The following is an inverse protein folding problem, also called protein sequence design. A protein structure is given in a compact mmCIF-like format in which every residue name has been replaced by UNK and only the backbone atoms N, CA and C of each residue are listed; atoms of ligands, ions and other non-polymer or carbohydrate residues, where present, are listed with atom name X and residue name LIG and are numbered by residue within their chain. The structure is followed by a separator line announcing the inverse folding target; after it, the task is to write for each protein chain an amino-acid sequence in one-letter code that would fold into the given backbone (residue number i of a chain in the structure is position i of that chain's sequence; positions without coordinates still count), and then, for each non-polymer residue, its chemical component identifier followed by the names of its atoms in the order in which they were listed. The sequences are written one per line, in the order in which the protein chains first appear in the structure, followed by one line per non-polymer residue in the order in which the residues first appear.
data_IF_243330704488
#
_entry.id   IF_243330704488
#
_cell.length_a   1.000
_cell.length_b   1.000
_cell.length_c   1.000
_cell.angle_alpha   90.00
_cell.angle_beta   90.00
_cell.angle_gamma   90.00
#
_symmetry.space_group_name_H-M   'P 1'
#
loop_
_entity.id
_entity.type
_entity.pdbx_description
1 polymer ?
#
# COMPACT_ATOMS: atom_id res chain seq x y z
N UNK A 1 40.73 -17.76 19.23
CA UNK A 1 40.15 -17.80 19.85
C UNK A 1 39.37 -16.67 19.53
N UNK A 2 38.03 -16.65 19.29
CA UNK A 2 37.06 -15.49 19.88
C UNK A 2 35.79 -16.08 18.87
N UNK A 3 34.73 -15.92 19.83
CA UNK A 3 33.24 -16.30 20.24
C UNK A 3 32.11 -15.64 19.61
N UNK A 4 31.27 -16.35 18.91
CA UNK A 4 30.17 -16.07 18.94
C UNK A 4 29.40 -14.71 18.20
N UNK A 5 28.86 -14.52 17.70
CA UNK A 5 26.95 -13.85 17.41
C UNK A 5 26.35 -14.37 16.49
N UNK A 6 25.50 -15.70 16.42
CA UNK A 6 25.49 -16.52 15.66
C UNK A 6 23.88 -15.62 15.50
N UNK A 7 23.00 -14.56 15.32
CA UNK A 7 21.51 -14.33 15.17
C UNK A 7 21.28 -15.55 14.10
N UNK A 8 20.42 -16.42 15.04
CA UNK A 8 19.48 -17.00 14.02
C UNK A 8 18.30 -16.57 13.07
N UNK A 9 18.45 -15.95 12.29
CA UNK A 9 17.43 -14.86 11.48
C UNK A 9 16.84 -16.43 10.70
N UNK A 10 15.54 -17.38 11.45
CA UNK A 10 14.60 -17.66 10.82
C UNK A 10 13.87 -17.21 9.42
N UNK A 11 13.75 -17.82 8.08
CA UNK A 11 13.69 -16.94 6.98
C UNK A 11 12.01 -16.73 7.16
N UNK A 12 11.54 -15.62 6.73
CA UNK A 12 10.28 -15.22 6.22
C UNK A 12 9.13 -16.34 5.73
N UNK A 13 10.42 -17.55 5.30
CA UNK A 13 9.45 -18.60 4.38
C UNK A 13 9.31 -19.48 5.11
N UNK A 14 10.07 -19.55 6.83
CA UNK A 14 9.97 -20.72 7.86
C UNK A 14 8.66 -20.37 8.38
N UNK A 15 8.84 -19.07 8.85
CA UNK A 15 7.63 -18.26 9.41
C UNK A 15 6.25 -18.86 9.04
N UNK A 16 6.34 -18.19 7.62
CA UNK A 16 4.53 -18.97 6.62
C UNK A 16 5.07 -19.71 6.49
N UNK A 17 5.58 -21.20 6.10
CA UNK A 17 5.16 -22.80 5.95
C UNK A 17 5.13 -23.09 7.15
N UNK A 18 5.59 -23.20 8.78
CA UNK A 18 5.07 -23.54 9.68
C UNK A 18 4.07 -23.42 9.99
N UNK A 19 3.29 -22.09 10.04
CA UNK A 19 2.08 -21.75 10.38
C UNK A 19 0.54 -21.98 9.30
N UNK A 20 1.01 -21.74 8.36
CA UNK A 20 -0.25 -21.51 6.94
C UNK A 20 -0.42 -22.60 5.98
N UNK A 21 0.73 -23.58 5.54
CA UNK A 21 0.59 -24.21 4.71
C UNK A 21 -0.11 -23.80 3.33
N UNK A 22 0.26 -22.54 3.25
CA UNK A 22 -0.61 -21.94 1.57
C UNK A 22 0.64 -21.69 0.73
N UNK A 23 0.63 -21.47 -0.90
CA UNK A 23 1.20 -21.66 -1.89
C UNK A 23 1.90 -19.91 -1.86
N UNK A 24 3.11 -20.26 -2.50
CA UNK A 24 3.86 -18.70 -2.20
C UNK A 24 3.36 -17.88 -3.65
N UNK A 25 3.07 -16.10 -3.09
CA UNK A 25 2.64 -14.87 -3.78
C UNK A 25 4.18 -14.31 -4.79
N UNK A 26 3.54 -14.19 -5.49
CA UNK A 26 4.03 -13.55 -6.87
C UNK A 26 4.08 -12.16 -7.16
N UNK A 27 5.17 -11.59 -7.71
CA UNK A 27 5.56 -10.14 -8.09
C UNK A 27 6.23 -9.64 -9.17
N UNK A 28 5.81 -8.34 -9.64
CA UNK A 28 5.64 -8.01 -11.37
C UNK A 28 7.45 -7.72 -11.05
N UNK A 29 8.10 -8.03 -11.89
CA UNK A 29 9.74 -7.49 -12.31
C UNK A 29 9.94 -6.13 -12.79
N UNK A 30 9.28 -5.39 -12.70
CA UNK A 30 9.01 -3.83 -13.41
C UNK A 30 9.43 -3.11 -12.17
N UNK A 31 8.34 -3.60 -11.02
CA UNK A 31 8.50 -2.52 -9.95
C UNK A 31 9.80 -2.92 -9.04
N UNK A 32 10.71 -4.02 -9.36
CA UNK A 32 12.06 -4.08 -8.98
C UNK A 32 13.43 -3.83 -9.65
N UNK A 33 12.56 -3.11 -10.61
CA UNK A 33 13.95 -2.17 -11.40
C UNK A 33 14.46 -0.94 -11.26
N UNK A 34 13.24 -0.04 -10.30
CA UNK A 34 13.30 1.35 -9.80
C UNK A 34 13.72 1.29 -8.37
N UNK A 35 13.52 0.27 -7.60
CA UNK A 35 13.46 1.02 -5.89
C UNK A 35 14.33 0.36 -5.51
N UNK A 36 14.90 0.68 -4.43
CA UNK A 36 15.94 0.50 -3.40
C UNK A 36 15.36 -0.02 -2.23
N UNK A 37 14.89 -1.86 -2.30
CA UNK A 37 14.68 -2.91 -1.48
C UNK A 37 13.60 -2.64 -0.39
N UNK A 38 12.94 -1.34 -0.23
CA UNK A 38 11.82 -1.37 0.79
C UNK A 38 10.41 -0.74 -0.29
N UNK A 39 9.20 -1.84 0.32
CA UNK A 39 7.90 -1.44 0.22
C UNK A 39 7.07 -1.15 1.59
N UNK A 40 6.60 -0.49 1.84
CA UNK A 40 5.68 -0.24 2.89
C UNK A 40 4.46 -0.80 2.61
N UNK A 41 3.40 -1.64 3.35
CA UNK A 41 2.40 -2.96 3.61
C UNK A 41 1.25 -2.03 4.51
N UNK A 42 0.40 -2.03 4.76
CA UNK A 42 -0.44 -2.04 6.08
C UNK A 42 -1.49 -3.27 5.74
N UNK A 43 -1.92 -3.66 6.82
CA UNK A 43 -3.38 -4.68 7.21
C UNK A 43 -4.53 -3.99 6.26
N UNK A 44 -5.27 -4.72 5.38
CA UNK A 44 -6.33 -4.89 4.90
C UNK A 44 -7.53 -5.03 5.96
N UNK A 45 -8.49 -4.03 6.11
CA UNK A 45 -9.41 -3.90 7.28
C UNK A 45 -10.66 -3.77 6.35
N UNK A 46 -10.62 -4.43 5.13
CA UNK A 46 -12.34 -4.49 4.76
C UNK A 46 -12.51 -6.11 4.87
N UNK A 47 -13.76 -5.90 4.91
CA UNK A 47 -14.70 -7.17 5.80
C UNK A 47 -14.15 -8.15 4.62
N UNK A 48 -13.61 -9.54 5.99
CA UNK A 48 -13.45 -11.08 5.63
C UNK A 48 -12.10 -10.87 5.00
N UNK A 49 -10.90 -9.56 4.79
CA UNK A 49 -10.23 -9.14 4.42
C UNK A 49 -8.67 -10.06 5.09
N UNK A 50 -7.81 -10.84 4.87
CA UNK A 50 -6.73 -11.26 5.64
C UNK A 50 -5.06 -10.51 5.19
N UNK A 51 -5.49 -9.77 3.86
CA UNK A 51 -4.74 -9.54 3.15
C UNK A 51 -3.53 -7.92 3.99
N UNK A 52 -2.22 -7.76 3.63
CA UNK A 52 -0.97 -6.70 3.73
C UNK A 52 -1.45 -6.16 2.34
N UNK A 53 -1.44 -4.82 1.98
CA UNK A 53 -1.91 -3.92 0.56
C UNK A 53 -0.44 -3.11 0.85
N UNK A 54 0.46 -2.83 -0.05
CA UNK A 54 1.15 -1.94 -0.68
C UNK A 54 0.41 -0.27 -0.53
N UNK A 55 1.00 0.14 0.16
CA UNK A 55 -0.16 1.67 0.38
C UNK A 55 0.43 2.47 -1.08
N UNK A 56 0.28 2.05 -2.43
CA UNK A 56 0.67 2.50 -3.25
C UNK A 56 -0.69 3.03 -4.09
N UNK A 57 -1.27 4.12 -4.68
CA UNK A 57 -2.50 4.07 -5.36
C UNK A 57 -2.42 2.67 -6.39
N UNK A 58 -1.75 2.26 -7.22
CA UNK A 58 -1.77 1.49 -8.21
C UNK A 58 -1.66 0.00 -7.26
N UNK A 59 -1.37 -0.05 -6.41
CA UNK A 59 -1.46 -1.45 -5.84
C UNK A 59 -2.90 -1.69 -5.40
N UNK A 60 -3.14 -0.63 -4.30
CA UNK A 60 -4.64 -0.51 -3.76
C UNK A 60 -5.49 -0.87 -4.71
N UNK A 61 -5.30 -0.07 -6.29
CA UNK A 61 -6.46 -0.19 -7.25
C UNK A 61 -6.61 -1.72 -7.51
N UNK A 62 -5.44 -2.20 -7.57
CA UNK A 62 -5.54 -4.03 -7.80
C UNK A 62 -5.71 -4.57 -7.07
N UNK A 63 -5.60 -4.59 -5.83
CA UNK A 63 -5.83 -4.97 -4.46
C UNK A 63 -7.44 -4.76 -4.62
N UNK A 64 -7.87 -4.25 -4.78
CA UNK A 64 -9.62 -4.01 -4.42
C UNK A 64 -10.34 -4.79 -5.58
N UNK A 65 -9.63 -4.85 -6.96
CA UNK A 65 -9.87 -5.24 -7.91
C UNK A 65 -10.08 -6.98 -7.98
N UNK A 66 -8.65 -7.31 -7.32
CA UNK A 66 -8.63 -8.83 -7.52
C UNK A 66 -9.06 -9.63 -6.13
N UNK A 67 -9.42 -8.75 -4.97
CA UNK A 67 -9.16 -9.25 -3.63
C UNK A 67 -11.25 -8.74 -2.82
N UNK A 68 -11.65 -7.76 -4.08
CA UNK A 68 -12.81 -7.26 -3.20
C UNK A 68 -14.09 -7.33 -4.72
N UNK A 69 -13.10 -7.64 -5.82
CA UNK A 69 -13.67 -7.88 -7.00
C UNK A 69 -14.75 -6.36 -7.41
N UNK A 70 -13.83 -5.20 -7.38
CA UNK A 70 -14.37 -3.56 -7.00
C UNK A 70 -13.92 -3.08 -8.58
N UNK A 71 -14.48 -2.89 -9.46
CA UNK A 71 -14.26 -2.26 -10.62
C UNK A 71 -13.60 -1.14 -10.59
N UNK A 72 -12.29 -0.35 -10.19
CA UNK A 72 -12.32 0.33 -9.62
C UNK A 72 -11.61 2.00 -11.29
N UNK A 73 -11.89 1.08 -12.20
CA UNK A 73 -11.45 1.79 -13.65
C UNK A 73 -12.96 2.55 -14.10
N UNK A 74 -13.96 2.54 -13.26
CA UNK A 74 -15.31 2.80 -13.82
C UNK A 74 -15.39 4.11 -13.95
N UNK A 75 -15.73 4.82 -15.01
CA UNK A 75 -15.54 6.10 -15.55
C UNK A 75 -17.06 6.72 -15.17
N UNK A 76 -16.58 7.88 -14.95
CA UNK A 76 -18.23 8.86 -13.87
C UNK A 76 -18.92 9.03 -14.57
N UNK A 77 -19.43 7.91 -16.00
CA UNK A 77 -20.94 8.27 -16.25
C UNK A 77 -22.04 7.04 -15.73
N UNK A 78 -21.39 6.38 -14.25
CA UNK A 78 -22.45 5.75 -13.49
C UNK A 78 -22.56 6.47 -12.58
N UNK A 79 -23.70 6.80 -12.13
CA UNK A 79 -24.32 7.33 -10.80
C UNK A 79 -24.51 6.28 -9.61
N UNK A 80 -24.48 4.68 -9.92
CA UNK A 80 -23.89 3.76 -9.02
C UNK A 80 -23.45 4.04 -7.36
N UNK A 81 -23.48 4.20 -6.60
CA UNK A 81 -22.90 4.29 -5.71
C UNK A 81 -22.35 2.81 -4.55
N UNK A 82 -20.86 2.45 -4.14
CA UNK A 82 -20.70 1.76 -3.63
C UNK A 82 -20.64 1.63 -2.38
N UNK A 83 -20.82 1.07 -1.05
CA UNK A 83 -20.50 1.70 0.40
C UNK A 83 -18.87 0.63 0.68
N UNK A 84 -17.80 1.36 1.06
CA UNK A 84 -16.83 0.82 1.95
C UNK A 84 -16.67 -0.32 3.30
N UNK A 85 -16.28 -0.73 2.83
CA UNK A 85 -16.39 -2.14 3.95
C UNK A 85 -15.34 -2.31 5.19
N UNK A 86 -14.43 -1.30 4.64
CA UNK A 86 -13.58 -0.77 5.84
C UNK A 86 -14.19 -0.88 7.12
N UNK A 87 -13.84 -1.54 7.57
CA UNK A 87 -14.14 -1.65 9.29
C UNK A 87 -14.39 -0.26 10.29
N UNK A 88 -15.32 -0.08 10.60
CA UNK A 88 -15.85 1.50 10.53
C UNK A 88 -16.15 2.41 10.04
N UNK A 89 -16.20 2.23 8.55
CA UNK A 89 -16.12 2.84 7.51
C UNK A 89 -17.97 3.06 6.96
N UNK A 90 -18.39 3.93 6.85
CA UNK A 90 -19.93 4.03 6.25
C UNK A 90 -19.94 4.87 4.91
N UNK A 91 -19.23 5.44 4.77
CA UNK A 91 -19.14 6.14 3.50
C UNK A 91 -19.33 5.50 1.94
N UNK A 92 -19.67 6.32 1.50
CA UNK A 92 -20.43 5.48 -0.48
C UNK A 92 -20.05 6.39 -1.27
N UNK A 93 -19.70 5.45 -2.23
CA UNK A 93 -18.69 6.53 -3.21
C UNK A 93 -18.79 5.71 -4.78
N UNK A 94 -18.72 6.03 -5.73
CA UNK A 94 -18.17 5.75 -6.77
C UNK A 94 -17.35 4.55 -6.97
N UNK A 95 -17.18 3.96 -7.76
CA UNK A 95 -16.59 2.43 -7.60
C UNK A 95 -14.85 3.33 -8.00
N UNK A 96 -14.64 4.33 -8.79
CA UNK A 96 -13.33 4.59 -9.66
C UNK A 96 -12.77 6.07 -8.16
N UNK A 97 -13.37 6.42 -7.33
CA UNK A 97 -13.06 6.60 -5.90
C UNK A 97 -12.92 6.08 -5.12
N UNK A 98 -12.77 4.95 -5.10
CA UNK A 98 -12.43 3.90 -3.79
C UNK A 98 -11.39 3.63 -3.40
N UNK A 99 -10.42 3.37 -4.29
CA UNK A 99 -8.86 3.48 -4.39
C UNK A 99 -8.23 4.67 -3.48
N UNK A 100 -8.68 5.50 -4.16
CA UNK A 100 -8.11 6.90 -3.56
C UNK A 100 -8.96 6.95 -1.77
N UNK A 101 -10.13 6.99 -1.75
CA UNK A 101 -10.58 6.83 -0.25
C UNK A 101 -10.03 5.67 0.61
N UNK A 102 -10.00 4.68 0.25
CA UNK A 102 -9.15 3.43 0.61
C UNK A 102 -7.60 3.82 1.38
N UNK A 103 -6.64 5.39 1.06
CA UNK A 103 -5.89 6.05 1.20
C UNK A 103 -5.91 6.90 2.40
N UNK A 104 -7.19 7.24 2.62
CA UNK A 104 -7.56 7.81 3.58
C UNK A 104 -7.29 6.31 5.51
N UNK A 105 -7.85 5.37 4.99
CA UNK A 105 -7.53 4.07 6.35
C UNK A 105 -6.43 3.90 6.28
N UNK A 106 -5.65 3.80 5.06
CA UNK A 106 -4.05 3.50 4.82
C UNK A 106 -3.45 4.78 5.83
N UNK A 107 -3.65 5.50 6.25
CA UNK A 107 -3.10 6.89 6.35
C UNK A 107 -2.11 7.32 6.10
N UNK A 108 -2.49 7.88 4.74
CA UNK A 108 -1.68 8.63 3.70
C UNK A 108 -1.59 9.82 3.90
N UNK A 109 -0.13 10.36 4.40
CA UNK A 109 -0.24 11.76 4.21
C UNK A 109 0.90 12.36 3.91
N UNK A 110 0.60 13.36 2.97
CA UNK A 110 2.03 14.38 2.34
C UNK A 110 1.78 15.26 3.54
N UNK A 111 3.71 15.40 4.23
CA UNK A 111 3.46 16.24 4.61
C UNK A 111 4.49 17.97 4.73
N UNK A 112 4.23 18.59 4.65
CA UNK A 112 4.96 19.87 4.02
C UNK A 112 6.24 19.64 4.78
N UNK A 113 7.32 19.81 4.36
CA UNK A 113 8.73 19.83 5.28
C UNK A 113 9.45 21.10 5.59
N UNK A 114 8.48 21.98 4.90
CA UNK A 114 8.80 23.61 5.42
C UNK A 114 7.82 24.06 6.35
N UNK A 115 6.43 24.00 6.33
CA UNK A 115 5.07 24.45 7.53
C UNK A 115 4.42 23.10 8.05
N UNK A 116 4.76 22.12 7.95
CA UNK A 116 4.42 21.26 8.48
C UNK A 116 3.17 20.90 8.12
N UNK A 117 2.44 20.99 7.34
CA UNK A 117 1.00 21.33 6.26
C UNK A 117 0.59 19.59 6.30
N UNK A 118 -0.59 19.07 6.40
CA UNK A 118 -0.59 17.99 6.04
C UNK A 118 -1.43 17.45 5.67
N UNK A 119 -1.17 17.22 3.91
CA UNK A 119 -2.39 17.29 3.11
C UNK A 119 -2.48 15.67 2.82
N UNK A 120 -3.35 15.34 2.22
CA UNK A 120 -4.39 13.91 1.99
C UNK A 120 -3.26 13.46 0.72
N UNK A 121 -2.95 13.91 -0.27
CA UNK A 121 -2.96 13.56 -1.94
C UNK A 121 -1.46 14.64 -2.22
N UNK A 122 -0.42 13.65 -3.45
CA UNK A 122 -0.15 14.34 -4.06
C UNK A 122 0.05 15.54 -4.85
N UNK A 123 -1.07 15.90 -5.48
CA UNK A 123 -1.80 16.82 -6.31
C UNK A 123 -2.03 18.09 -5.36
N UNK A 124 -2.56 18.12 -4.05
CA UNK A 124 -2.55 18.75 -2.81
C UNK A 124 -1.51 19.08 -2.72
N UNK A 125 -0.27 17.81 -2.20
CA UNK A 125 0.68 18.90 -2.04
C UNK A 125 1.48 19.76 -2.93
N UNK A 126 1.43 19.35 -4.42
CA UNK A 126 1.99 20.19 -5.52
C UNK A 126 1.29 21.47 -5.65
N UNK A 127 -0.11 21.52 -4.98
CA UNK A 127 -0.89 22.79 -5.25
C UNK A 127 -0.54 23.87 -4.07
N UNK A 128 -0.21 23.35 -2.83
CA UNK A 128 0.23 23.67 -1.65
C UNK A 128 1.51 24.38 -1.82
N UNK A 129 2.20 23.46 -2.73
CA UNK A 129 3.76 24.06 -2.72
C UNK A 129 3.97 25.67 -3.93
N UNK A 130 2.88 25.09 -4.71
CA UNK A 130 2.96 26.25 -5.72
C UNK A 130 2.67 27.69 -5.72
N UNK A 131 1.17 27.54 -4.25
CA UNK A 131 0.64 28.67 -3.87
C UNK A 131 0.88 29.12 -2.72
N UNK A 132 1.89 28.77 -1.52
CA UNK A 132 2.29 28.93 -0.33
C UNK A 132 4.14 29.26 -1.05
N UNK A 133 4.39 30.66 -0.58
CA UNK A 133 5.24 31.30 -1.27
C UNK A 133 6.76 30.86 -0.18
N UNK A 134 6.56 30.21 0.82
CA UNK A 134 7.16 30.05 1.71
C UNK A 134 7.36 28.11 1.40
N UNK A 135 6.39 28.17 0.56
CA UNK A 135 6.83 26.37 0.77
C UNK A 135 7.15 25.63 -1.01
N UNK A 136 7.30 26.51 -1.42
CA UNK A 136 7.43 26.78 -3.21
C UNK A 136 8.49 25.08 -3.44
N UNK A 137 9.49 25.24 -2.75
CA UNK A 137 10.54 24.16 -2.71
C UNK A 137 10.95 23.36 -1.86
N UNK A 138 9.58 22.86 -0.71
CA UNK A 138 9.35 22.16 0.33
C UNK A 138 9.35 20.74 -0.32
N UNK A 139 9.70 20.01 0.85
CA UNK A 139 9.37 18.44 0.19
C UNK A 139 8.52 18.14 0.89
N UNK A 140 7.82 16.84 0.06
CA UNK A 140 6.75 16.14 0.93
C UNK A 140 7.67 14.45 1.89
N UNK A 141 7.24 14.70 3.60
CA UNK A 141 7.37 14.02 4.05
C UNK A 141 5.91 12.56 4.00
N UNK A 142 6.34 11.58 3.40
CA UNK A 142 5.21 10.67 3.45
C UNK A 142 5.55 10.03 4.47
N UNK A 143 3.61 10.29 5.73
CA UNK A 143 3.75 9.59 6.88
C UNK A 143 2.34 8.49 6.50
N UNK A 144 2.57 7.56 6.89
CA UNK A 144 1.29 6.08 6.74
C UNK A 144 0.65 6.02 8.10
N UNK A 145 -0.41 5.25 8.41
CA UNK A 145 -1.79 5.09 9.18
C UNK A 145 -0.47 3.66 9.93
N UNK A 146 -1.11 3.55 11.15
CA UNK A 146 -0.68 3.16 12.35
C UNK A 146 -0.89 1.66 12.18
N UNK A 147 0.11 0.91 12.09
CA UNK A 147 -0.05 -0.40 11.62
C UNK A 147 0.57 -0.69 10.05
N UNK A 148 1.63 0.28 9.25
CA UNK A 148 1.93 0.45 8.48
C UNK A 148 3.70 -0.32 8.58
N UNK A 149 4.46 -1.42 8.21
CA UNK A 149 5.30 -1.61 7.73
C UNK A 149 6.36 -2.20 6.73
N UNK A 150 7.52 -1.86 7.07
CA UNK A 150 8.68 -1.84 5.36
C UNK A 150 8.88 -3.28 5.42
N UNK A 151 8.45 -4.05 4.19
CA UNK A 151 9.53 -4.87 3.52
C UNK A 151 10.16 -5.08 2.76
N UNK A 152 11.09 -5.78 3.02
CA UNK A 152 12.45 -5.73 2.06
C UNK A 152 11.69 -6.38 0.63
N UNK A 153 12.27 -5.81 -0.74
CA UNK A 153 11.41 -6.86 -1.50
C UNK A 153 12.45 -7.76 -2.24
N UNK A 154 13.94 -7.57 -1.78
CA UNK A 154 14.96 -8.55 -2.25
C UNK A 154 14.44 -10.15 -1.61
N UNK A 155 14.31 -9.97 -0.22
CA UNK A 155 13.28 -11.47 0.04
C UNK A 155 12.40 -11.97 -0.67
N UNK A 156 11.63 -11.27 -1.68
CA UNK A 156 10.60 -11.93 -2.69
C UNK A 156 10.78 -12.58 -3.39
N UNK A 157 12.13 -12.97 -3.75
CA UNK A 157 12.70 -13.12 -5.71
C UNK A 157 12.90 -15.01 -5.40
N UNK A 158 11.24 -15.38 -4.17
CA UNK A 158 11.28 -16.80 -4.44
C UNK A 158 10.26 -18.20 -4.87
N UNK A 159 9.38 -16.98 -5.59
CA UNK A 159 8.21 -17.63 -6.02
C UNK A 159 7.56 -17.23 -7.05
N UNK A 160 7.35 -17.58 -8.06
CA UNK A 160 6.91 -16.80 -9.50
C UNK A 160 5.72 -17.52 -10.16
N UNK A 161 4.87 -16.34 -10.58
CA UNK A 161 3.60 -16.89 -11.63
C UNK A 161 3.27 -15.43 -11.84
N UNK A 162 2.90 -15.49 -13.43
CA UNK A 162 3.32 -14.18 -14.15
C UNK A 162 2.19 -13.23 -14.13
N UNK A 163 0.85 -14.15 -13.63
CA UNK A 163 -0.55 -13.57 -14.86
C UNK A 163 -1.58 -12.49 -13.56
N UNK A 164 -1.11 -11.56 -12.57
CA UNK A 164 -2.23 -11.22 -11.83
C UNK A 164 -1.37 -9.67 -11.15
N UNK A 165 -0.22 -9.40 -11.76
CA UNK A 165 0.30 -8.56 -11.20
C UNK A 165 -0.46 -7.24 -9.89
N UNK A 166 -0.27 -7.73 -8.83
CA UNK A 166 -0.75 -7.20 -7.34
C UNK A 166 0.22 -7.53 -6.43
N UNK A 167 0.62 -6.51 -5.87
CA UNK A 167 1.61 -6.88 -4.57
C UNK A 167 -0.15 -6.71 -3.06
N UNK A 168 0.06 -8.35 -2.53
CA UNK A 168 -0.66 -8.51 -1.70
C UNK A 168 -0.17 -9.36 -0.72
N UNK A 169 0.84 -9.51 0.91
CA UNK A 169 0.71 -10.32 1.45
C UNK A 169 -0.14 -11.01 2.08
N UNK A 170 -0.58 -12.01 2.70
CA UNK A 170 -1.66 -12.59 3.97
C UNK A 170 -0.63 -11.87 5.29
#
# INVERSE_FOLDING_TARGET
MDTERSTQFSMVHDILHEQYGVDPILIDQEILRHHNAEVIVHPCKWENCTMHVAVEHKQVSKHLQHHHHINTSATSGGTEQIPCLWTGCSAYMKPGNLTRHMLTHLGVRWICSNCEGSLSRDDAFRRHALERPNCQHAKAVIKYGNGSFAIDTAYLNGGWSATQNVMCIP
#
